data_IF_886340509491
#
_entry.id   IF_886340509491
#
_cell.length_a   1.000
_cell.length_b   1.000
_cell.length_c   1.000
_cell.angle_alpha   90.00
_cell.angle_beta   90.00
_cell.angle_gamma   90.00
#
_symmetry.space_group_name_H-M   'P 1'
#
loop_
_entity.id
_entity.type
_entity.pdbx_description
1 polymer ?
#
# COMPACT_ATOMS: atom_id res chain seq x y z
N UNK A 1 37.81 40.81 -41.77
CA UNK A 1 37.25 39.42 -42.25
C UNK A 1 37.89 38.42 -41.04
N UNK A 2 37.12 38.18 -40.74
CA UNK A 2 36.31 36.57 -40.80
C UNK A 2 37.09 35.71 -41.17
N UNK A 3 37.11 34.54 -40.79
CA UNK A 3 36.53 33.78 -39.35
C UNK A 3 37.81 32.74 -38.29
N UNK A 4 37.06 33.06 -37.48
CA UNK A 4 37.39 31.65 -36.50
C UNK A 4 37.52 30.14 -36.99
N UNK A 5 38.05 29.47 -36.66
CA UNK A 5 37.96 27.90 -37.03
C UNK A 5 38.22 27.36 -35.02
N UNK A 6 37.53 27.90 -34.05
CA UNK A 6 37.58 27.24 -33.19
C UNK A 6 36.76 25.81 -33.42
N UNK A 7 37.70 25.11 -33.26
CA UNK A 7 37.81 23.63 -32.89
C UNK A 7 37.74 23.17 -31.16
N UNK A 8 35.97 23.27 -31.00
CA UNK A 8 35.33 22.39 -29.69
C UNK A 8 35.57 21.14 -29.78
N UNK A 9 36.28 20.91 -29.07
CA UNK A 9 36.30 19.59 -28.42
C UNK A 9 35.34 19.27 -27.52
N UNK A 10 34.26 18.57 -28.17
CA UNK A 10 32.82 18.31 -26.87
C UNK A 10 33.63 17.65 -25.86
N UNK A 11 33.99 18.04 -24.77
CA UNK A 11 34.13 17.05 -23.35
C UNK A 11 32.98 15.70 -23.59
N UNK A 12 33.72 14.80 -23.95
CA UNK A 12 33.67 13.27 -23.83
C UNK A 12 32.87 13.21 -22.54
N UNK A 13 31.47 13.15 -21.68
CA UNK A 13 31.12 12.84 -20.87
C UNK A 13 30.57 10.99 -20.53
N UNK A 14 31.70 10.59 -20.01
CA UNK A 14 31.51 9.05 -19.93
C UNK A 14 30.34 8.48 -19.07
N UNK A 15 30.09 9.18 -18.22
CA UNK A 15 29.02 8.89 -17.01
C UNK A 15 27.61 8.28 -17.42
N UNK A 16 27.15 9.46 -18.67
CA UNK A 16 25.61 9.51 -19.31
C UNK A 16 25.83 7.88 -20.05
N UNK A 17 27.12 7.77 -20.99
CA UNK A 17 27.28 6.96 -21.84
C UNK A 17 26.97 5.34 -20.80
N UNK A 18 27.69 5.13 -19.62
CA UNK A 18 27.73 3.91 -19.12
C UNK A 18 26.09 3.87 -18.73
N UNK A 19 25.54 5.20 -18.49
CA UNK A 19 24.22 4.25 -17.65
C UNK A 19 23.48 4.19 -18.32
N UNK A 20 22.78 4.88 -19.48
CA UNK A 20 22.79 4.51 -20.79
C UNK A 20 22.58 3.09 -21.33
N UNK A 21 23.95 2.56 -21.47
CA UNK A 21 24.74 1.23 -21.71
C UNK A 21 24.01 0.22 -20.64
N UNK A 22 24.45 0.60 -18.88
CA UNK A 22 23.64 -0.60 -18.26
C UNK A 22 21.78 -0.26 -18.32
N UNK A 23 21.09 0.87 -18.48
CA UNK A 23 19.90 0.60 -19.09
C UNK A 23 19.36 -0.45 -20.20
N UNK A 24 20.41 -0.28 -21.41
CA UNK A 24 20.12 -0.66 -22.20
C UNK A 24 20.72 -2.58 -21.96
N UNK A 25 21.27 -2.71 -21.70
CA UNK A 25 21.78 -3.96 -21.37
C UNK A 25 20.85 -4.78 -20.39
N UNK A 26 20.33 -4.32 -19.23
CA UNK A 26 19.02 -4.56 -18.38
C UNK A 26 17.85 -4.66 -19.34
N UNK A 27 17.55 -3.88 -20.23
CA UNK A 27 15.81 -4.10 -21.21
C UNK A 27 16.37 -4.95 -21.91
N UNK A 28 17.39 -5.21 -22.65
CA UNK A 28 18.23 -6.30 -23.40
C UNK A 28 17.63 -7.47 -23.02
N UNK A 29 18.18 -7.89 -22.02
CA UNK A 29 18.26 -9.02 -20.70
C UNK A 29 16.89 -9.29 -21.04
N UNK A 30 16.12 -8.44 -20.08
CA UNK A 30 14.91 -8.61 -19.85
C UNK A 30 13.94 -9.06 -20.96
N UNK A 31 14.06 -8.93 -22.40
CA UNK A 31 13.63 -8.50 -23.84
C UNK A 31 14.19 -10.48 -24.26
N UNK A 32 15.33 -10.76 -23.47
CA UNK A 32 15.76 -12.09 -24.01
C UNK A 32 14.85 -13.23 -23.35
N UNK A 33 14.71 -13.01 -22.13
CA UNK A 33 14.27 -13.69 -20.73
C UNK A 33 12.64 -13.86 -21.16
N UNK A 34 11.88 -12.34 -21.40
CA UNK A 34 10.29 -12.35 -21.86
C UNK A 34 10.64 -13.50 -23.02
N UNK A 35 11.11 -13.42 -24.26
CA UNK A 35 11.29 -14.48 -25.42
C UNK A 35 11.56 -15.20 -24.82
N UNK A 36 12.63 -16.29 -24.13
CA UNK A 36 12.83 -17.35 -23.80
C UNK A 36 11.44 -17.98 -22.65
N UNK A 37 11.06 -17.51 -21.79
CA UNK A 37 9.95 -17.37 -21.46
C UNK A 37 8.82 -17.94 -22.34
N UNK A 38 8.11 -16.75 -23.21
CA UNK A 38 7.34 -16.90 -24.31
C UNK A 38 7.49 -18.38 -25.41
N UNK A 39 8.81 -18.52 -25.22
CA UNK A 39 9.28 -20.08 -26.71
C UNK A 39 9.03 -21.21 -25.46
N UNK A 40 9.79 -21.24 -24.30
CA UNK A 40 9.03 -21.88 -23.27
C UNK A 40 7.99 -22.60 -23.28
N UNK A 41 6.61 -20.99 -22.74
CA UNK A 41 5.01 -21.31 -22.35
C UNK A 41 4.86 -21.31 -23.77
N UNK A 42 5.01 -21.60 -25.20
CA UNK A 42 4.51 -21.90 -26.26
C UNK A 42 4.80 -23.92 -26.17
N UNK A 43 5.40 -23.97 -25.72
CA UNK A 43 5.90 -25.85 -25.53
C UNK A 43 5.28 -26.33 -24.78
N UNK A 44 5.08 -25.85 -23.82
CA UNK A 44 4.07 -26.50 -22.89
C UNK A 44 2.76 -26.36 -23.25
N UNK A 45 2.07 -27.78 -23.65
CA UNK A 45 1.14 -27.64 -24.85
C UNK A 45 -0.23 -26.90 -24.01
N UNK A 46 -1.42 -26.96 -24.22
CA UNK A 46 -2.89 -26.75 -23.87
C UNK A 46 -2.92 -27.45 -22.91
N UNK A 47 -1.83 -27.70 -21.44
CA UNK A 47 -2.81 -27.38 -19.82
C UNK A 47 -4.16 -27.34 -19.92
N UNK A 48 -4.62 -28.18 -19.46
CA UNK A 48 -5.81 -27.06 -18.88
C UNK A 48 -5.58 -26.35 -17.99
N UNK A 49 -6.07 -24.91 -18.06
CA UNK A 49 -5.85 -24.00 -16.71
C UNK A 49 -5.59 -24.71 -15.92
N UNK A 50 -4.88 -24.68 -15.07
CA UNK A 50 -4.83 -25.34 -13.65
C UNK A 50 -5.65 -24.37 -12.80
N UNK A 51 -7.15 -25.10 -12.66
CA UNK A 51 -7.72 -24.44 -12.05
C UNK A 51 -7.13 -24.49 -10.68
N UNK A 52 -6.14 -23.93 -10.34
CA UNK A 52 -5.91 -23.22 -9.45
C UNK A 52 -7.12 -22.77 -8.58
N UNK A 53 -7.88 -23.69 -7.66
CA UNK A 53 -8.81 -23.64 -7.01
C UNK A 53 -8.96 -22.95 -6.28
N UNK A 54 -8.33 -22.39 -5.89
CA UNK A 54 -8.07 -20.87 -5.09
C UNK A 54 -7.05 -20.28 -6.03
N UNK A 55 -6.71 -19.33 -5.82
CA UNK A 55 -5.41 -18.04 -6.58
C UNK A 55 -3.92 -18.44 -5.83
N UNK A 56 -3.32 -18.07 -6.65
CA UNK A 56 -2.27 -18.72 -5.46
C UNK A 56 -1.97 -17.89 -4.23
N UNK A 57 -1.74 -18.54 -2.91
CA UNK A 57 -1.04 -18.59 -2.09
C UNK A 57 0.03 -17.54 -1.91
N UNK A 58 0.17 -16.45 -0.98
CA UNK A 58 1.67 -16.10 -0.64
C UNK A 58 2.72 -17.33 0.11
N UNK A 59 3.60 -16.98 -0.45
CA UNK A 59 4.74 -17.95 -0.09
C UNK A 59 4.85 -18.13 1.33
N UNK A 60 4.75 -16.25 1.88
CA UNK A 60 5.26 -16.50 2.87
C UNK A 60 4.29 -16.84 4.03
N UNK A 61 4.29 -17.94 4.83
CA UNK A 61 3.87 -18.60 5.76
C UNK A 61 4.36 -18.53 6.90
N UNK A 62 5.41 -17.32 7.35
CA UNK A 62 5.74 -17.11 8.39
C UNK A 62 6.81 -15.82 8.65
N UNK A 63 5.21 -14.81 9.88
CA UNK A 63 5.96 -13.63 10.39
C UNK A 63 5.97 -13.30 11.53
N UNK A 64 7.04 -13.18 11.93
CA UNK A 64 7.76 -12.86 13.36
C UNK A 64 7.80 -14.34 13.81
N UNK A 65 6.99 -14.99 14.67
CA UNK A 65 6.85 -16.00 15.50
C UNK A 65 5.29 -16.57 15.30
N UNK A 66 4.99 -16.48 14.06
CA UNK A 66 3.87 -16.97 13.85
C UNK A 66 3.70 -17.69 12.51
N UNK A 67 3.38 -18.33 12.51
CA UNK A 67 2.68 -19.58 11.57
C UNK A 67 1.39 -19.55 11.16
N UNK A 68 1.40 -18.67 9.18
CA UNK A 68 0.25 -18.30 8.36
C UNK A 68 -0.59 -19.55 7.77
N UNK A 69 -1.44 -19.44 8.00
CA UNK A 69 -2.32 -20.55 7.21
C UNK A 69 -3.57 -19.20 6.59
N UNK A 70 -3.18 -19.03 4.92
CA UNK A 70 -3.99 -18.27 4.55
C UNK A 70 -5.28 -18.89 4.21
N UNK A 71 -6.56 -18.23 3.64
CA UNK A 71 -8.18 -18.63 3.65
C UNK A 71 -8.93 -18.02 2.47
N UNK A 72 -8.20 -16.75 2.42
CA UNK A 72 -9.31 -15.89 1.54
C UNK A 72 -8.11 -15.03 1.24
N UNK A 73 -8.17 -14.01 -0.80
CA UNK A 73 -8.08 -13.34 -0.72
C UNK A 73 -9.28 -11.93 -0.74
N UNK A 74 -8.79 -10.87 0.11
CA UNK A 74 -9.92 -10.41 0.41
C UNK A 74 -10.29 -9.02 -0.70
N UNK A 75 -9.31 -8.67 -2.05
CA UNK A 75 -9.65 -8.02 -2.84
C UNK A 75 -8.96 -8.85 -3.80
N UNK A 76 -10.20 -8.87 -5.65
CA UNK A 76 -9.42 -9.59 -6.28
C UNK A 76 -8.15 -8.90 -6.95
N UNK A 77 -7.96 -7.31 -6.79
CA UNK A 77 -7.12 -6.56 -7.68
C UNK A 77 -5.33 -7.11 -7.13
N UNK A 78 -5.07 -7.75 -8.32
CA UNK A 78 -3.24 -7.57 -8.00
C UNK A 78 -2.16 -6.16 -7.24
N UNK A 79 -2.63 -5.47 -7.37
CA UNK A 79 -2.23 -4.04 -6.76
C UNK A 79 -2.52 -3.94 -5.24
N UNK A 80 -3.54 -4.65 -4.71
CA UNK A 80 -3.78 -5.01 -3.09
C UNK A 80 -3.91 -6.04 -2.66
N UNK A 81 -2.59 -6.66 -2.34
CA UNK A 81 -2.12 -7.79 -1.73
C UNK A 81 -2.96 -7.65 -0.19
N UNK A 82 -4.56 -8.13 -0.04
CA UNK A 82 -4.53 -8.36 1.00
C UNK A 82 -5.47 -9.73 1.73
N UNK A 83 -5.24 -10.20 2.59
CA UNK A 83 -5.26 -11.32 2.63
C UNK A 83 -6.20 -11.70 4.29
N UNK A 84 -7.03 -12.97 4.44
CA UNK A 84 -7.12 -13.54 5.68
C UNK A 84 -6.75 -14.79 5.93
N UNK A 85 -5.98 -14.73 6.90
CA UNK A 85 -5.37 -15.89 7.50
C UNK A 85 -5.48 -16.03 8.64
N UNK A 86 -5.43 -17.31 9.13
CA UNK A 86 -5.13 -18.02 11.05
C UNK A 86 -3.69 -17.70 11.03
N UNK A 87 -3.34 -17.16 12.16
CA UNK A 87 -1.72 -16.97 12.64
C UNK A 87 -1.88 -18.14 14.29
N UNK A 88 -0.85 -18.89 14.06
CA UNK A 88 -0.79 -19.57 15.27
C UNK A 88 0.58 -19.32 15.73
N UNK A 89 0.70 -19.60 17.22
CA UNK A 89 1.79 -19.22 17.93
C UNK A 89 1.72 -20.17 19.45
N UNK A 90 2.45 -21.11 19.45
CA UNK A 90 2.21 -21.86 20.60
C UNK A 90 0.92 -22.23 21.33
N UNK A 91 0.15 -22.66 20.04
CA UNK A 91 -1.17 -23.62 20.17
C UNK A 91 -1.95 -22.59 20.68
N UNK A 92 -1.92 -21.63 20.20
CA UNK A 92 -2.85 -20.74 20.07
C UNK A 92 -3.02 -20.05 18.74
N UNK A 93 -4.60 -20.25 18.09
CA UNK A 93 -4.56 -20.06 16.72
C UNK A 93 -5.18 -18.49 17.07
N UNK A 94 -5.25 -17.28 16.00
CA UNK A 94 -5.61 -15.91 15.85
C UNK A 94 -6.27 -15.80 14.65
N UNK A 95 -7.38 -15.04 14.36
CA UNK A 95 -7.64 -14.91 12.65
C UNK A 95 -7.33 -13.47 13.04
N UNK A 96 -6.27 -13.48 11.58
CA UNK A 96 -5.66 -12.20 10.90
C UNK A 96 -6.16 -11.73 10.01
N UNK A 97 -5.86 -10.44 9.58
CA UNK A 97 -5.71 -9.60 8.26
C UNK A 97 -3.87 -9.65 8.13
N UNK A 98 -3.37 -10.20 6.95
CA UNK A 98 -2.09 -10.46 6.22
C UNK A 98 -1.89 -8.92 5.02
N UNK A 99 -1.23 -8.02 4.66
CA UNK A 99 -1.19 -6.99 4.27
C UNK A 99 -0.02 -6.71 3.50
N UNK A 100 0.49 -7.02 2.32
CA UNK A 100 1.91 -7.05 1.57
C UNK A 100 1.21 -5.15 1.16
N UNK A 101 2.73 -4.23 1.02
CA UNK A 101 2.51 -2.58 0.77
C UNK A 101 3.86 -2.41 0.83
N UNK A 102 3.84 -1.45 0.02
CA UNK A 102 5.01 -0.27 -0.44
C UNK A 102 5.34 0.28 1.06
N UNK A 103 4.51 1.33 1.47
CA UNK A 103 4.78 1.68 2.90
C UNK A 103 3.92 1.70 3.54
N UNK A 104 4.19 1.85 5.06
CA UNK A 104 2.98 1.80 6.06
C UNK A 104 3.83 2.66 7.07
N UNK A 105 2.66 3.58 7.83
CA UNK A 105 3.23 4.12 9.19
C UNK A 105 2.43 3.48 10.08
N UNK A 106 3.27 2.52 11.03
CA UNK A 106 3.55 1.88 11.79
C UNK A 106 2.73 2.74 13.05
N UNK A 107 3.28 4.19 13.27
CA UNK A 107 3.82 4.99 14.36
C UNK A 107 1.92 5.76 14.41
N UNK A 108 1.42 5.42 13.40
CA UNK A 108 -0.07 6.40 13.29
C UNK A 108 -0.95 5.27 13.52
N UNK A 109 -0.47 4.31 13.15
CA UNK A 109 -1.23 2.90 13.23
C UNK A 109 -1.36 2.41 14.84
N UNK A 110 -0.54 2.49 15.71
CA UNK A 110 -0.13 2.45 16.91
C UNK A 110 -0.77 3.67 17.53
N UNK A 111 -1.04 4.75 17.12
CA UNK A 111 -1.31 5.80 17.79
C UNK A 111 -2.84 5.57 17.96
N UNK A 112 -3.41 5.40 16.72
CA UNK A 112 -4.75 5.20 16.62
C UNK A 112 -5.56 3.67 17.48
N UNK A 113 -5.00 2.69 17.36
CA UNK A 113 -4.77 1.54 18.00
C UNK A 113 -5.13 1.92 19.36
N UNK A 114 -4.19 2.75 19.92
CA UNK A 114 -3.91 2.57 21.65
C UNK A 114 -5.61 3.64 21.54
N UNK A 115 -6.14 4.45 20.54
CA UNK A 115 -7.32 4.65 21.27
C UNK A 115 -8.73 3.81 21.12
N UNK A 116 -8.33 2.88 20.23
CA UNK A 116 -9.38 1.53 20.14
C UNK A 116 -9.64 1.63 18.63
N UNK A 117 -9.57 2.74 17.43
CA UNK A 117 -9.63 2.89 16.41
C UNK A 117 -9.33 2.22 15.64
N UNK A 118 -8.27 1.93 15.79
CA UNK A 118 -7.23 0.91 14.54
C UNK A 118 -7.20 -0.56 15.08
N UNK A 119 -7.69 -1.79 14.30
CA UNK A 119 -7.28 -3.01 14.83
C UNK A 119 -5.43 -3.25 15.61
N UNK A 120 -6.04 -4.66 16.49
CA UNK A 120 -4.36 -4.47 17.21
C UNK A 120 -3.52 -4.98 16.15
N UNK A 121 -2.25 -4.45 15.47
CA UNK A 121 -1.06 -4.47 15.13
C UNK A 121 -0.35 -5.54 15.63
N UNK A 122 0.33 -7.07 14.94
CA UNK A 122 1.01 -7.84 15.55
C UNK A 122 1.93 -7.87 15.28
N UNK A 123 2.39 -7.61 13.51
CA UNK A 123 3.45 -7.00 12.40
C UNK A 123 3.65 -6.31 12.05
N UNK A 124 4.61 -5.44 12.01
CA UNK A 124 5.17 -4.49 10.82
C UNK A 124 6.21 -4.61 10.69
N UNK A 125 6.56 -5.49 9.11
CA UNK A 125 8.05 -5.33 9.04
C UNK A 125 8.45 -5.39 7.25
N UNK A 126 9.48 -4.73 6.96
CA UNK A 126 10.19 -5.29 5.66
C UNK A 126 10.54 -6.79 5.46
N UNK A 127 10.11 -7.09 4.94
CA UNK A 127 10.48 -8.37 3.86
C UNK A 127 11.41 -8.48 2.61
N UNK A 128 12.20 -9.14 2.48
CA UNK A 128 13.14 -9.05 0.90
C UNK A 128 12.36 -10.20 -0.49
N UNK A 129 12.01 -10.90 0.73
CA UNK A 129 11.63 -12.30 -0.24
C UNK A 129 10.14 -11.74 -1.17
N UNK A 130 9.54 -10.78 -0.64
CA UNK A 130 8.32 -10.22 -1.56
C UNK A 130 8.38 -9.18 -1.73
N UNK A 131 9.57 -8.39 -1.11
CA UNK A 131 10.00 -7.13 -1.38
C UNK A 131 9.18 -6.25 -1.06
N UNK A 132 8.22 -6.09 0.23
CA UNK A 132 7.01 -5.20 0.22
C UNK A 132 7.32 -5.37 1.81
N UNK A 133 6.90 -4.35 2.72
CA UNK A 133 6.34 -4.45 3.73
C UNK A 133 4.90 -5.23 4.09
N UNK A 134 5.64 -6.14 5.20
CA UNK A 134 4.17 -7.15 5.33
C UNK A 134 4.01 -6.46 7.05
N UNK A 135 2.53 -6.49 6.52
CA UNK A 135 1.68 -6.30 7.76
C UNK A 135 0.73 -7.12 8.22
N UNK A 136 0.18 -7.51 9.61
CA UNK A 136 -0.21 -8.22 10.08
C UNK A 136 -0.96 -7.89 11.39
N UNK A 137 -2.42 -7.65 11.08
CA UNK A 137 -3.45 -7.38 12.09
C UNK A 137 -4.26 -7.99 12.67
N UNK A 138 -5.07 -7.93 14.19
CA UNK A 138 -6.17 -8.98 14.07
C UNK A 138 -7.37 -7.81 13.82
N UNK A 139 -8.69 -8.15 13.89
CA UNK A 139 -9.54 -7.43 13.87
C UNK A 139 -9.83 -6.95 15.39
N UNK A 140 -10.12 -5.40 16.02
CA UNK A 140 -10.26 -5.03 16.55
C UNK A 140 -11.43 -4.12 17.18
N UNK A 141 -12.13 -3.57 18.20
CA UNK A 141 -13.34 -2.30 18.21
C UNK A 141 -13.03 -1.15 18.96
N UNK A 142 -13.85 -0.55 18.60
CA UNK A 142 -13.65 0.97 18.89
C UNK A 142 -13.42 2.51 18.56
N UNK A 143 -14.30 3.00 18.08
CA UNK A 143 -13.95 4.97 18.24
C UNK A 143 -13.15 5.15 17.08
N UNK A 144 -13.65 5.53 15.86
CA UNK A 144 -13.44 6.15 14.91
C UNK A 144 -12.83 8.38 15.16
N UNK A 145 -14.10 8.80 15.98
CA UNK A 145 -14.10 9.94 16.02
C UNK A 145 -12.57 10.93 16.72
N UNK A 146 -12.39 10.03 18.35
CA UNK A 146 -11.70 10.48 18.90
C UNK A 146 -10.59 10.15 18.41
N UNK A 147 -9.96 8.73 17.83
CA UNK A 147 -9.08 8.62 16.87
C UNK A 147 -8.55 9.59 16.11
N UNK A 148 -9.28 10.01 15.10
CA UNK A 148 -8.52 10.85 13.99
C UNK A 148 -8.41 12.39 14.78
N UNK A 149 -9.24 12.63 15.44
CA UNK A 149 -8.90 13.96 16.22
C UNK A 149 -7.39 13.96 17.66
N UNK A 150 -7.19 12.66 17.97
CA UNK A 150 -6.05 12.27 18.60
C UNK A 150 -4.82 12.06 17.64
N UNK A 151 -4.91 11.98 16.48
CA UNK A 151 -3.91 11.18 15.22
C UNK A 151 -3.48 12.94 14.93
N UNK A 152 -4.49 13.89 14.49
CA UNK A 152 -4.28 15.24 14.28
C UNK A 152 -3.68 15.98 15.30
N UNK A 153 -4.04 15.67 17.03
CA UNK A 153 -3.26 16.29 17.93
C UNK A 153 -1.76 15.96 18.09
N UNK A 154 -1.41 15.05 17.49
CA UNK A 154 -0.10 14.12 17.90
C UNK A 154 0.68 15.00 16.80
N UNK A 155 0.40 15.57 15.51
CA UNK A 155 0.68 15.95 14.47
C UNK A 155 1.12 14.87 12.98
N UNK A 156 0.08 13.94 13.08
CA UNK A 156 -0.43 13.28 11.91
C UNK A 156 -1.56 12.90 11.49
N UNK A 157 -1.25 12.68 9.98
CA UNK A 157 -2.30 12.78 9.17
C UNK A 157 -2.64 10.89 8.25
N UNK A 158 -3.67 10.43 8.29
CA UNK A 158 -4.08 9.31 7.59
C UNK A 158 -4.22 9.55 6.07
N UNK A 159 -4.56 10.34 5.38
CA UNK A 159 -4.85 10.65 4.15
C UNK A 159 -5.92 9.91 3.33
N UNK A 160 -6.04 8.71 3.49
CA UNK A 160 -7.36 7.93 2.69
C UNK A 160 -8.28 7.54 3.69
N UNK A 161 -9.37 8.47 4.66
CA UNK A 161 -10.40 8.25 5.61
C UNK A 161 -11.47 7.88 4.64
N UNK A 162 -11.49 7.51 3.42
CA UNK A 162 -13.12 6.87 2.78
C UNK A 162 -13.35 5.87 3.44
N UNK A 163 -14.42 5.56 3.16
CA UNK A 163 -15.50 4.61 3.32
C UNK A 163 -15.03 3.16 2.95
N UNK A 164 -14.08 3.12 1.95
CA UNK A 164 -13.61 1.79 2.06
C UNK A 164 -12.46 1.12 2.99
N UNK A 165 -12.26 2.18 3.63
CA UNK A 165 -10.63 1.91 4.85
C UNK A 165 -11.67 2.08 6.02
N UNK A 166 -13.02 2.59 6.07
CA UNK A 166 -13.64 2.37 7.05
C UNK A 166 -14.74 1.46 7.69
N UNK A 167 -13.88 0.49 8.27
CA UNK A 167 -14.73 -1.28 8.71
C UNK A 167 -15.58 -0.36 9.69
N UNK A 168 -16.74 -1.29 9.92
CA UNK A 168 -17.69 -1.69 11.17
C UNK A 168 -17.64 -2.36 11.35
N UNK A 169 -17.08 -2.37 13.14
CA UNK A 169 -17.03 -3.45 13.85
C UNK A 169 -18.41 -4.49 14.19
N UNK A 170 -17.99 -5.70 14.74
CA UNK A 170 -19.28 -6.53 15.45
C UNK A 170 -20.35 -6.04 16.23
N UNK A 171 -19.95 -4.30 16.63
CA UNK A 171 -20.95 -3.75 17.50
C UNK A 171 -21.54 -2.28 16.84
N UNK A 172 -20.77 -2.57 15.99
CA UNK A 172 -21.58 -1.39 14.41
C UNK A 172 -20.90 -0.12 14.56
N UNK A 173 -19.31 -0.17 15.33
CA UNK A 173 -18.83 1.08 15.77
C UNK A 173 -17.66 0.98 14.46
N UNK A 174 -16.99 2.76 13.82
CA UNK A 174 -16.13 2.38 13.13
C UNK A 174 -14.91 2.75 13.59
N UNK A 175 -13.76 1.43 12.42
CA UNK A 175 -12.84 1.76 12.71
C UNK A 175 -11.82 2.09 11.27
N UNK A 176 -10.39 2.75 11.80
CA UNK A 176 -9.81 2.84 10.54
C UNK A 176 -8.87 2.08 10.15
N UNK A 177 -8.65 1.60 8.61
CA UNK A 177 -7.47 0.66 8.38
C UNK A 177 -7.15 1.39 6.57
N UNK A 178 -5.94 0.80 6.40
CA UNK A 178 -5.01 0.83 5.16
C UNK A 178 -4.35 2.27 5.14
N UNK A 179 -3.19 2.65 6.29
CA UNK A 179 -2.59 3.34 6.70
C UNK A 179 -1.22 3.73 6.02
N UNK A 180 -1.48 3.70 4.49
CA UNK A 180 -0.60 3.49 3.07
C UNK A 180 0.00 4.80 2.96
N UNK A 181 -1.08 5.68 3.22
CA UNK A 181 -0.66 7.32 3.03
C UNK A 181 -0.41 8.11 4.19
N UNK A 182 -0.88 7.57 5.47
CA UNK A 182 -0.53 8.00 6.80
C UNK A 182 1.12 8.51 7.21
N UNK A 183 1.07 9.57 7.96
CA UNK A 183 2.16 10.18 8.15
C UNK A 183 2.24 11.25 8.75
N UNK A 184 3.39 12.10 9.53
CA UNK A 184 3.37 13.16 9.88
C UNK A 184 3.07 14.20 8.93
N UNK A 185 2.29 15.22 9.86
CA UNK A 185 2.06 16.79 8.79
C UNK A 185 3.29 17.39 8.63
N UNK A 186 4.44 17.45 9.42
CA UNK A 186 5.88 18.26 9.10
C UNK A 186 7.01 17.40 8.26
N UNK A 187 6.71 16.09 8.08
CA UNK A 187 7.60 15.27 7.21
C UNK A 187 7.29 15.40 5.78
N UNK A 188 8.64 16.01 4.91
CA UNK A 188 8.01 16.54 3.41
C UNK A 188 8.12 14.84 2.60
N UNK A 189 7.97 13.94 3.71
CA UNK A 189 7.85 12.79 2.84
C UNK A 189 6.47 11.96 2.86
N UNK A 190 5.29 12.92 3.60
CA UNK A 190 4.15 11.97 3.78
C UNK A 190 3.43 13.35 2.80
N UNK A 191 3.58 12.94 1.20
CA UNK A 191 2.71 13.24 -0.03
C UNK A 191 2.07 11.95 -0.07
N UNK A 192 0.88 12.68 -1.22
CA UNK A 192 0.26 11.45 -1.97
C UNK A 192 1.27 11.16 -3.33
N UNK A 193 0.68 10.01 -3.71
CA UNK A 193 1.81 9.31 -4.80
C UNK A 193 1.27 10.17 -6.10
N UNK A 194 2.13 9.88 -7.39
CA UNK A 194 2.20 10.87 -8.35
C UNK A 194 1.28 9.85 -8.99
N UNK A 195 0.76 9.14 -9.40
CA UNK A 195 -0.38 8.35 -9.83
C UNK A 195 -1.34 7.87 -8.97
N UNK A 196 -2.48 8.82 -8.30
CA UNK A 196 -2.91 9.17 -7.19
C UNK A 196 -3.81 9.45 -7.96
N UNK A 197 -5.74 8.97 -8.06
CA UNK A 197 -6.78 8.51 -8.51
C UNK A 197 -7.46 10.13 -8.27
N UNK A 198 -7.58 11.43 -9.13
CA UNK A 198 -8.21 11.97 -8.54
C UNK A 198 -9.92 11.87 -9.42
N UNK A 199 -10.03 10.65 -9.48
CA UNK A 199 -11.78 10.75 -9.99
C UNK A 199 -12.75 11.59 -8.83
N UNK A 200 -13.81 12.49 -9.06
CA UNK A 200 -14.80 13.10 -8.60
C UNK A 200 -15.29 12.46 -7.54
N UNK A 201 -15.22 10.82 -8.15
CA UNK A 201 -16.22 9.83 -7.62
C UNK A 201 -15.88 9.36 -6.33
N UNK A 202 -14.60 10.31 -5.41
CA UNK A 202 -13.57 9.72 -4.52
C UNK A 202 -13.92 10.85 -3.66
N UNK A 203 -14.89 11.69 -3.66
CA UNK A 203 -15.18 13.15 -3.19
C UNK A 203 -13.47 14.16 -2.67
N UNK A 204 -12.52 13.83 -2.76
CA UNK A 204 -11.62 14.10 -2.10
C UNK A 204 -11.58 16.00 -2.09
N UNK A 205 -10.76 16.10 -0.92
CA UNK A 205 -10.29 17.65 -1.03
C UNK A 205 -10.00 18.12 -2.10
N UNK A 206 -10.59 19.53 -2.35
CA UNK A 206 -10.50 20.31 -3.51
C UNK A 206 -8.80 20.30 -3.70
N UNK A 207 -7.98 20.53 -2.91
CA UNK A 207 -6.11 20.93 -2.57
C UNK A 207 -5.76 19.65 -2.43
N UNK A 208 -6.33 18.23 -2.61
CA UNK A 208 -5.43 16.81 -3.22
C UNK A 208 -4.90 17.09 -4.95
N UNK A 209 -3.61 17.22 -4.65
CA UNK A 209 -3.31 16.68 -5.77
C UNK A 209 -1.89 15.71 -6.11
N UNK A 210 -1.26 14.90 -7.06
CA UNK A 210 -0.16 14.10 -7.22
C UNK A 210 1.06 14.84 -6.90
N UNK A 211 1.45 14.39 -5.65
CA UNK A 211 2.89 14.43 -4.85
C UNK A 211 2.67 15.69 -4.34
N UNK A 212 1.43 16.25 -3.72
CA UNK A 212 1.11 16.95 -3.27
C UNK A 212 1.55 16.99 -1.79
N UNK A 213 1.35 17.82 -0.44
CA UNK A 213 1.74 16.90 0.88
C UNK A 213 -0.40 16.64 1.21
N UNK A 214 -0.27 15.46 2.55
CA UNK A 214 -1.16 15.02 3.08
C UNK A 214 -1.61 16.23 3.95
N UNK A 215 -2.96 16.80 4.40
CA UNK A 215 -2.65 17.66 5.87
C UNK A 215 -4.05 17.44 5.93
N UNK A 216 -4.46 17.59 7.32
CA UNK A 216 -5.56 17.78 8.79
C UNK A 216 -6.70 17.61 7.90
N UNK A 217 -6.48 19.23 6.94
CA UNK A 217 -7.85 19.13 6.19
C UNK A 217 -8.56 18.02 5.15
N UNK A 218 -7.65 17.41 4.66
CA UNK A 218 -7.72 16.38 3.54
C UNK A 218 -9.04 15.15 4.22
N UNK A 219 -8.17 15.00 5.53
CA UNK A 219 -8.80 13.90 6.75
C UNK A 219 -10.21 14.45 7.30
N UNK A 220 -10.76 15.68 7.70
CA UNK A 220 -11.43 16.08 7.78
C UNK A 220 -12.47 16.66 7.16
N UNK A 221 -12.15 16.56 5.36
CA UNK A 221 -13.28 16.28 4.61
C UNK A 221 -13.65 15.23 4.34
N UNK A 222 -12.85 14.32 4.42
CA UNK A 222 -13.47 12.73 4.05
C UNK A 222 -14.28 12.08 5.26
N UNK A 223 -13.68 12.84 6.43
CA UNK A 223 -14.59 12.42 7.70
C UNK A 223 -16.21 13.08 7.39
N UNK A 224 -15.80 14.23 7.67
CA UNK A 224 -17.26 14.98 7.05
C UNK A 224 -18.16 14.55 6.11
N UNK A 225 -17.75 13.64 5.00
CA UNK A 225 -18.67 13.46 3.78
C UNK A 225 -19.03 11.24 4.58
N UNK A 226 -17.98 11.18 5.26
CA UNK A 226 -18.67 10.08 5.70
C UNK A 226 -19.87 9.90 6.26
N UNK A 227 -19.52 10.84 7.56
CA UNK A 227 -20.84 11.59 8.61
C UNK A 227 -21.99 11.49 7.64
N UNK A 228 -21.99 12.55 6.81
CA UNK A 228 -23.39 12.55 5.88
C UNK A 228 -23.78 11.11 5.35
N UNK A 229 -22.80 10.53 4.74
CA UNK A 229 -23.56 9.30 4.50
C UNK A 229 -24.19 8.21 5.08
N UNK A 230 -23.49 8.11 6.23
CA UNK A 230 -23.68 7.02 7.37
C UNK A 230 -25.72 7.47 7.77
N UNK A 231 -25.59 9.29 7.44
CA UNK A 231 -26.90 9.40 8.13
C UNK A 231 -28.08 8.93 7.39
N UNK A 232 -27.72 9.66 5.90
CA UNK A 232 -28.66 9.17 4.72
C UNK A 232 -29.02 7.67 4.41
N UNK A 233 -27.83 6.86 4.58
CA UNK A 233 -28.06 5.29 4.86
C UNK A 233 -28.67 4.33 6.00
N UNK A 234 -29.04 5.49 6.72
CA UNK A 234 -29.56 4.85 8.20
C UNK A 234 -28.35 4.17 9.03
N UNK A 235 -27.24 4.02 9.11
CA UNK A 235 -26.32 3.69 9.99
C UNK A 235 -25.84 4.66 11.10
#
# INVERSE_FOLDING_TARGET
>A
MRQNASQMCRPYRPKVDHQIREIARTLGALRICAHELRDEYKQLGPEQPLKLSSAPWPHLTKIGDHTIEYQERLRPAPSRSVFRAKASRNDKTIEVIVKFTSRYCREVHDLVAEKGAAPKLWHCGWDSTVGQTVVMYSYAIQNLRDAVEAMHEAGYVHGDLRQPNILLDGNNAPMIIDFDWAGCTDNSYTIYPSDICLDPDYKLHKDVCAGGRILTEHDDHLVKNWSRQAQSTGL
#
